data_IF_953242913576
#
_entry.id   IF_953242913576
#
_cell.length_a   1.000
_cell.length_b   1.000
_cell.length_c   1.000
_cell.angle_alpha   90.00
_cell.angle_beta   90.00
_cell.angle_gamma   90.00
#
_symmetry.space_group_name_H-M   'P 1'
#
loop_
_entity.id
_entity.type
_entity.pdbx_description
1 polymer ?
#
# COMPACT_ATOMS: atom_id res chain seq x y z
N UNK A 1 18.94 7.83 25.65
CA UNK A 1 17.65 8.98 26.68
C UNK A 1 16.48 9.67 25.62
N UNK A 2 15.90 8.73 24.77
CA UNK A 2 14.38 9.89 24.04
C UNK A 2 13.22 9.47 24.70
N UNK A 3 13.25 9.35 25.91
CA UNK A 3 11.99 9.66 26.68
C UNK A 3 10.50 9.67 25.99
N UNK A 4 9.63 8.76 26.47
CA UNK A 4 8.35 8.62 26.48
C UNK A 4 7.48 9.95 26.17
N UNK A 5 7.29 11.16 25.24
CA UNK A 5 6.58 12.15 25.40
C UNK A 5 5.63 12.43 24.29
N UNK A 6 6.37 11.82 22.98
CA UNK A 6 5.49 11.38 21.48
C UNK A 6 4.31 10.35 21.64
N UNK A 7 3.50 9.94 22.73
CA UNK A 7 2.58 9.45 22.04
C UNK A 7 2.06 10.52 21.38
N UNK A 8 2.05 10.21 20.34
CA UNK A 8 1.32 11.29 19.11
C UNK A 8 0.11 11.03 19.23
N UNK A 9 -0.57 12.09 20.17
CA UNK A 9 -2.06 12.25 19.34
C UNK A 9 -2.18 12.48 17.93
N UNK A 10 -2.19 11.53 17.44
CA UNK A 10 -2.22 10.96 16.22
C UNK A 10 -3.69 10.84 16.28
N UNK A 11 -4.45 12.26 15.71
CA UNK A 11 -5.62 12.19 15.91
C UNK A 11 -6.30 10.87 15.51
N UNK A 12 -7.60 10.47 16.80
CA UNK A 12 -8.20 9.37 16.42
C UNK A 12 -9.29 9.16 15.16
N UNK A 13 -9.06 10.50 14.27
CA UNK A 13 -9.79 11.15 12.92
C UNK A 13 -8.88 10.27 12.14
N UNK A 14 -7.85 10.30 11.53
CA UNK A 14 -6.89 9.58 10.80
C UNK A 14 -7.39 7.90 10.82
N UNK A 15 -7.48 7.51 11.93
CA UNK A 15 -7.84 5.98 12.26
C UNK A 15 -9.35 5.65 11.42
N UNK A 16 -10.21 6.76 11.22
CA UNK A 16 -11.46 6.33 10.69
C UNK A 16 -11.35 7.40 9.14
N UNK A 17 -11.00 7.99 9.01
CA UNK A 17 -10.83 8.66 7.25
C UNK A 17 -10.28 7.40 6.63
N UNK A 18 -10.60 6.48 5.85
CA UNK A 18 -10.40 5.77 4.67
C UNK A 18 -9.86 6.18 3.76
N UNK A 19 -9.76 7.48 3.28
CA UNK A 19 -8.59 8.09 2.31
C UNK A 19 -7.45 8.57 2.37
N UNK A 20 -7.10 8.90 3.65
CA UNK A 20 -5.69 9.37 4.44
C UNK A 20 -5.27 8.12 4.67
N UNK A 21 -6.05 6.99 5.05
CA UNK A 21 -5.10 5.59 5.56
C UNK A 21 -4.93 4.89 4.32
N UNK A 22 -5.81 5.10 3.42
CA UNK A 22 -5.19 4.20 1.84
C UNK A 22 -4.17 5.23 1.19
N UNK A 23 -4.41 6.33 1.01
CA UNK A 23 -3.77 7.12 0.76
C UNK A 23 -2.07 6.95 1.10
N UNK A 24 -1.90 6.68 2.42
CA UNK A 24 -0.56 6.65 3.29
C UNK A 24 -0.18 4.99 3.30
N UNK A 25 -1.02 4.07 2.83
CA UNK A 25 -0.53 2.43 2.49
C UNK A 25 0.00 2.43 1.33
N UNK A 26 -0.95 3.20 0.17
CA UNK A 26 -0.54 2.56 -1.62
C UNK A 26 -0.87 3.69 -2.26
N UNK A 27 -1.09 5.04 -1.74
CA UNK A 27 -1.45 5.88 -2.70
C UNK A 27 -2.81 5.70 -3.23
N UNK A 28 -3.28 6.37 -4.69
CA UNK A 28 -4.15 6.49 -5.36
C UNK A 28 -5.15 4.72 -5.40
N UNK A 29 -4.30 4.10 -6.24
CA UNK A 29 -4.29 2.84 -5.99
C UNK A 29 -5.19 1.85 -4.69
N UNK A 30 -4.26 1.94 -3.91
CA UNK A 30 -5.21 1.72 -2.41
C UNK A 30 -6.46 2.51 -2.02
N UNK A 31 -6.67 3.67 -2.37
CA UNK A 31 -7.57 4.17 -2.45
C UNK A 31 -8.49 3.56 -3.10
N UNK A 32 -8.78 3.27 -4.65
CA UNK A 32 -9.91 2.73 -5.20
C UNK A 32 -10.04 1.47 -4.94
N UNK A 33 -9.46 0.62 -4.25
CA UNK A 33 -9.49 -0.88 -4.08
C UNK A 33 -10.04 -0.29 -2.17
N UNK A 34 -9.87 0.36 -1.72
CA UNK A 34 -10.61 0.57 -0.46
C UNK A 34 -11.84 0.96 -0.16
N UNK A 35 -12.09 1.78 -1.28
CA UNK A 35 -13.56 1.98 -1.46
C UNK A 35 -14.22 1.41 -2.36
N UNK A 36 -13.93 0.36 -3.17
CA UNK A 36 -14.33 -0.73 -3.67
C UNK A 36 -14.79 -1.54 -2.92
N UNK A 37 -13.40 -2.28 -1.88
CA UNK A 37 -14.33 -3.45 -0.97
C UNK A 37 -15.51 -2.70 0.35
N UNK A 38 -15.33 -1.39 0.13
CA UNK A 38 -16.40 -0.38 1.29
C UNK A 38 -17.57 -0.76 0.67
N UNK A 39 -17.90 -0.52 -0.56
CA UNK A 39 -18.97 -0.34 -1.10
C UNK A 39 -19.50 -1.89 -1.50
N UNK A 40 -18.49 -2.39 -1.36
CA UNK A 40 -19.11 -4.55 -1.83
C UNK A 40 -19.20 -4.99 -0.12
N UNK A 41 -18.94 -4.46 0.70
CA UNK A 41 -19.20 -4.61 2.23
C UNK A 41 -20.53 -4.13 2.35
N UNK A 42 -21.04 -2.61 2.07
CA UNK A 42 -22.33 -2.50 2.41
C UNK A 42 -23.14 -2.87 1.17
N UNK A 43 -23.05 -4.13 0.13
CA UNK A 43 -24.16 -4.58 -0.60
C UNK A 43 -24.33 -3.38 -1.81
N UNK A 44 -23.82 -2.16 -1.69
CA UNK A 44 -23.82 -1.45 -3.04
C UNK A 44 -23.41 -1.51 -4.25
N UNK A 45 -22.43 -2.64 -4.48
CA UNK A 45 -22.14 -3.66 -5.98
C UNK A 45 -22.28 -4.42 -5.69
N UNK A 46 -22.99 -5.29 -6.97
CA UNK A 46 -23.23 -7.27 -6.91
C UNK A 46 -21.24 -7.43 -7.56
N UNK A 47 -21.55 -8.60 -7.72
CA UNK A 47 -20.31 -8.84 -8.54
C UNK A 47 -21.14 -10.17 -8.97
N UNK A 48 -20.91 -10.10 -10.18
CA UNK A 48 -21.59 -11.22 -11.27
C UNK A 48 -20.88 -12.05 -11.97
N UNK A 49 -20.70 -13.49 -11.69
CA UNK A 49 -19.51 -14.28 -12.07
C UNK A 49 -20.15 -14.04 -13.95
N UNK A 50 -19.26 -14.23 -14.25
CA UNK A 50 -19.30 -14.25 -16.17
C UNK A 50 -19.02 -15.54 -16.26
N UNK A 51 -19.45 -16.25 -17.63
CA UNK A 51 -19.32 -17.55 -18.25
C UNK A 51 -18.11 -17.51 -18.90
N UNK A 52 -17.07 -16.10 -18.41
CA UNK A 52 -15.74 -16.30 -18.69
C UNK A 52 -14.93 -16.23 -17.29
N UNK A 53 -14.37 -17.05 -16.54
CA UNK A 53 -13.99 -18.09 -15.20
C UNK A 53 -12.84 -16.63 -14.44
N UNK A 54 -12.33 -15.83 -15.89
CA UNK A 54 -11.66 -15.06 -15.47
C UNK A 54 -12.29 -13.49 -15.70
N UNK A 55 -13.38 -13.25 -15.78
CA UNK A 55 -14.35 -11.84 -15.92
C UNK A 55 -15.17 -11.53 -14.85
N UNK A 56 -14.49 -11.19 -13.83
CA UNK A 56 -15.59 -10.91 -12.78
C UNK A 56 -16.33 -9.46 -13.21
N UNK A 57 -17.61 -9.62 -13.47
CA UNK A 57 -18.40 -8.38 -13.82
C UNK A 57 -19.24 -7.50 -12.39
N UNK A 58 -19.38 -6.37 -12.30
CA UNK A 58 -19.69 -5.52 -11.65
C UNK A 58 -20.87 -4.50 -11.92
N UNK A 59 -21.92 -4.70 -11.03
CA UNK A 59 -22.69 -3.95 -11.00
C UNK A 59 -23.27 -3.58 -9.75
N UNK A 60 -23.61 -2.13 -9.88
CA UNK A 60 -23.93 -1.12 -8.82
C UNK A 60 -25.63 -1.46 -8.66
N UNK A 61 -25.68 -1.62 -7.37
CA UNK A 61 -27.09 -1.91 -6.65
C UNK A 61 -28.36 -0.67 -6.40
N UNK A 62 -27.47 0.78 -6.70
CA UNK A 62 -27.79 1.76 -6.12
C UNK A 62 -27.45 2.59 -7.18
N UNK A 63 -27.84 4.10 -7.20
CA UNK A 63 -27.40 5.43 -7.83
C UNK A 63 -26.19 5.52 -7.56
N UNK A 64 -25.21 6.28 -8.60
CA UNK A 64 -23.93 6.52 -8.30
C UNK A 64 -23.84 7.90 -7.06
N UNK A 65 -24.85 8.93 -6.60
CA UNK A 65 -25.05 9.57 -5.79
C UNK A 65 -24.69 9.08 -4.40
N UNK A 66 -24.94 7.89 -4.00
CA UNK A 66 -25.04 7.34 -2.99
C UNK A 66 -23.90 7.20 -2.36
N UNK A 67 -22.42 7.06 -3.33
CA UNK A 67 -21.09 7.41 -2.60
C UNK A 67 -20.77 8.36 -1.50
N UNK A 68 -19.93 8.36 -0.47
CA UNK A 68 -19.33 8.91 0.51
C UNK A 68 -18.82 9.50 0.35
N UNK A 69 -17.94 9.39 -0.82
CA UNK A 69 -16.65 10.58 -1.23
C UNK A 69 -16.38 9.88 -2.92
N UNK A 70 -15.02 10.95 -3.52
CA UNK A 70 -15.14 11.00 -4.88
C UNK A 70 -14.75 9.62 -5.59
N UNK A 71 -13.68 8.71 -5.40
CA UNK A 71 -13.61 7.68 -5.31
C UNK A 71 -14.72 6.80 -5.54
N UNK A 72 -15.81 6.44 -4.26
CA UNK A 72 -17.57 5.19 -4.20
C UNK A 72 -18.19 6.82 -5.16
N UNK A 73 -18.44 7.21 -5.73
CA UNK A 73 -19.14 8.13 -6.54
C UNK A 73 -18.52 7.47 -7.98
N UNK A 74 -17.35 7.38 -8.62
CA UNK A 74 -17.01 7.51 -10.05
C UNK A 74 -16.93 5.98 -9.93
N UNK A 75 -16.81 5.06 -9.18
CA UNK A 75 -16.83 3.26 -8.96
C UNK A 75 -18.35 3.17 -9.08
N UNK A 76 -19.34 3.86 -8.35
CA UNK A 76 -20.28 3.17 -8.80
C UNK A 76 -21.42 3.57 -9.91
N UNK A 77 -20.96 5.33 -10.25
CA UNK A 77 -21.09 6.14 -11.97
C UNK A 77 -20.50 4.82 -13.02
N UNK A 78 -19.37 4.45 -12.60
CA UNK A 78 -18.87 3.25 -13.53
C UNK A 78 -19.47 1.94 -13.76
N UNK A 79 -19.87 1.67 -12.57
CA UNK A 79 -20.91 0.21 -12.31
C UNK A 79 -22.27 0.38 -12.80
N UNK A 80 -22.92 1.58 -12.85
CA UNK A 80 -24.13 1.65 -13.59
C UNK A 80 -24.85 0.65 -14.71
N UNK A 81 -24.22 0.44 -15.17
CA UNK A 81 -23.93 -0.85 -16.46
C UNK A 81 -22.84 -1.67 -15.71
N UNK A 82 -23.16 -2.87 -16.42
CA UNK A 82 -22.32 -4.28 -16.27
C UNK A 82 -21.41 -4.44 -16.99
N UNK A 83 -20.15 -3.80 -15.82
CA UNK A 83 -19.18 -3.65 -16.62
C UNK A 83 -17.32 -4.83 -16.19
N UNK A 84 -16.48 -5.05 -16.51
CA UNK A 84 -15.69 -5.63 -16.29
C UNK A 84 -14.84 -4.83 -14.77
N UNK A 85 -14.53 -5.65 -14.04
CA UNK A 85 -13.65 -5.35 -12.39
C UNK A 85 -12.25 -4.43 -13.00
N UNK A 86 -12.29 -5.16 -14.18
CA UNK A 86 -10.45 -4.44 -14.36
C UNK A 86 -10.67 -3.35 -15.05
N UNK A 87 -11.62 -3.29 -15.59
CA UNK A 87 -11.72 -1.61 -16.54
C UNK A 87 -12.69 -0.40 -15.44
N UNK A 88 -13.48 -0.92 -14.51
CA UNK A 88 -13.97 -0.16 -13.13
C UNK A 88 -12.65 0.44 -12.64
N UNK A 89 -11.69 -0.47 -12.18
CA UNK A 89 -10.40 -0.20 -11.24
C UNK A 89 -9.71 0.57 -12.07
N UNK A 90 -9.01 0.18 -13.52
CA UNK A 90 -8.16 1.45 -14.05
C UNK A 90 -8.83 2.78 -14.36
N UNK A 91 -10.12 2.34 -14.88
CA UNK A 91 -11.13 3.53 -14.97
C UNK A 91 -11.06 4.81 -14.49
N UNK A 92 -11.21 4.36 -13.01
CA UNK A 92 -11.00 4.88 -11.27
C UNK A 92 -9.51 5.43 -11.12
N UNK A 93 -9.39 4.60 -11.31
CA UNK A 93 -7.78 5.21 -11.03
C UNK A 93 -7.31 6.23 -11.93
N UNK A 94 -7.83 6.47 -12.85
CA UNK A 94 -7.36 7.74 -13.93
C UNK A 94 -8.65 8.71 -13.58
N UNK A 95 -9.41 8.44 -12.69
CA UNK A 95 -10.85 10.10 -12.55
C UNK A 95 -10.26 10.85 -11.76
N UNK A 96 -10.54 11.92 -12.14
CA UNK A 96 -10.36 13.40 -11.77
C UNK A 96 -10.93 13.28 -10.17
N UNK A 97 -11.79 12.80 -9.98
CA UNK A 97 -12.54 12.91 -8.84
C UNK A 97 -11.70 11.91 -7.86
N UNK A 98 -11.31 10.94 -7.92
CA UNK A 98 -10.49 9.52 -7.42
C UNK A 98 -8.52 10.94 -6.77
N UNK A 99 -8.46 11.30 -8.12
CA UNK A 99 -6.90 12.27 -7.92
C UNK A 99 -7.36 13.69 -7.03
N UNK A 100 -8.13 13.98 -7.04
CA UNK A 100 -8.87 15.24 -6.23
C UNK A 100 -8.16 15.44 -4.62
N UNK A 101 -9.44 13.83 -4.59
CA UNK A 101 -9.70 13.13 -3.30
C UNK A 101 -8.31 12.70 -2.33
N UNK A 102 -7.35 12.06 -3.42
CA UNK A 102 -6.12 11.59 -2.98
C UNK A 102 -5.17 12.69 -2.68
N UNK A 103 -5.31 13.89 -3.75
CA UNK A 103 -4.01 15.10 -3.50
C UNK A 103 -4.63 15.82 -1.81
N UNK A 104 -6.08 15.76 -1.81
CA UNK A 104 -6.49 16.30 -0.61
C UNK A 104 -5.78 15.51 0.67
N UNK A 105 -5.96 14.00 0.60
CA UNK A 105 -5.26 13.71 1.47
C UNK A 105 -3.87 13.58 1.97
N UNK A 106 -3.47 13.48 0.91
CA UNK A 106 -1.79 13.82 0.30
C UNK A 106 -1.67 14.85 1.44
N UNK A 107 -2.18 15.87 0.82
CA UNK A 107 -1.63 17.32 1.52
C UNK A 107 -1.80 17.04 3.20
N UNK A 108 -3.47 16.66 3.29
CA UNK A 108 -3.28 16.31 5.13
C UNK A 108 -2.16 15.48 5.79
N UNK A 109 -1.85 14.35 5.21
CA UNK A 109 -0.94 13.62 5.64
C UNK A 109 0.42 14.51 5.58
N UNK A 110 0.97 14.61 5.04
CA UNK A 110 2.22 15.70 4.51
C UNK A 110 2.00 16.49 5.11
N UNK A 111 1.07 17.94 5.91
CA UNK A 111 1.10 18.65 7.13
C UNK A 111 1.72 18.17 8.53
N UNK A 112 0.71 16.62 8.48
CA UNK A 112 0.90 15.44 9.32
C UNK A 112 2.26 15.06 9.30
N UNK A 113 3.60 15.17 8.87
CA UNK A 113 4.41 14.84 8.13
C UNK A 113 4.37 13.07 8.98
N UNK A 114 3.40 12.54 8.27
CA UNK A 114 3.57 10.97 8.05
C UNK A 114 3.94 10.53 6.50
N UNK A 115 3.34 11.77 5.44
CA UNK A 115 3.95 11.39 4.60
C UNK A 115 5.19 12.10 3.72
N UNK A 116 6.17 11.92 3.07
CA UNK A 116 6.86 12.99 2.28
C UNK A 116 6.50 13.89 0.81
N UNK A 117 6.94 14.57 1.51
CA UNK A 117 6.54 15.54 0.09
C UNK A 117 7.24 15.24 -1.16
N UNK A 118 6.44 15.32 -2.47
CA UNK A 118 6.96 14.97 -3.82
C UNK A 118 8.37 15.73 -3.89
N UNK A 119 8.55 17.35 -3.02
CA UNK A 119 10.30 17.63 -3.45
C UNK A 119 11.04 16.95 -2.76
N UNK A 120 10.41 15.86 -1.62
CA UNK A 120 11.54 15.61 -0.39
C UNK A 120 11.80 13.78 -0.47
N UNK A 121 10.76 13.68 -1.75
CA UNK A 121 11.36 12.15 -2.04
C UNK A 121 11.57 12.40 -3.51
N UNK A 122 11.78 13.43 -3.94
CA UNK A 122 12.73 13.62 -5.46
C UNK A 122 13.82 13.85 -5.24
N UNK A 123 14.47 15.00 -3.91
CA UNK A 123 15.36 14.82 -3.36
C UNK A 123 16.41 13.73 -2.83
N UNK A 124 15.51 12.93 -1.92
CA UNK A 124 15.88 11.75 -1.62
C UNK A 124 16.64 10.54 -2.66
N UNK A 125 15.67 10.28 -3.60
CA UNK A 125 16.19 9.75 -4.93
C UNK A 125 17.48 9.79 -5.83
N UNK A 126 17.57 11.55 -5.63
CA UNK A 126 18.71 12.30 -6.33
C UNK A 126 19.96 11.91 -5.20
N UNK A 127 19.80 11.91 -3.97
CA UNK A 127 21.17 11.37 -2.63
C UNK A 127 21.15 9.84 -3.26
N UNK A 128 19.78 8.92 -3.52
CA UNK A 128 20.05 7.86 -3.48
C UNK A 128 20.76 7.44 -4.24
N UNK A 129 20.50 8.19 -5.79
CA UNK A 129 21.08 8.09 -7.37
C UNK A 129 22.76 8.02 -7.10
N UNK A 130 22.76 8.88 -6.70
CA UNK A 130 24.37 10.11 -6.41
C UNK A 130 25.01 8.57 -5.84
N UNK A 131 24.21 8.38 -4.19
CA UNK A 131 25.21 7.73 -3.60
C UNK A 131 25.58 6.27 -4.25
N UNK A 132 25.06 5.55 -5.00
CA UNK A 132 24.39 4.59 -5.99
C UNK A 132 25.84 4.85 -6.81
N UNK A 133 25.93 5.54 -7.56
CA UNK A 133 27.04 5.93 -8.39
C UNK A 133 28.30 6.12 -7.91
N UNK A 134 28.77 6.52 -7.00
CA UNK A 134 29.69 6.72 -6.40
C UNK A 134 29.89 5.41 -5.93
N UNK A 135 29.22 4.55 -5.54
CA UNK A 135 29.53 2.97 -4.93
C UNK A 135 29.73 2.30 -6.01
N UNK A 136 29.46 2.08 -7.50
CA UNK A 136 29.30 1.43 -8.43
C UNK A 136 30.40 1.96 -8.78
N UNK A 137 31.11 3.47 -8.60
CA UNK A 137 32.11 4.09 -9.96
C UNK A 137 33.74 3.29 -8.80
N UNK A 138 33.42 3.10 -7.22
CA UNK A 138 34.37 2.95 -6.44
C UNK A 138 34.66 1.37 -6.79
N UNK A 139 33.53 0.80 -6.83
CA UNK A 139 33.83 -1.12 -7.12
C UNK A 139 34.08 -1.52 -8.80
N UNK A 140 33.26 -0.47 -9.32
CA UNK A 140 34.48 -0.51 -10.83
C UNK A 140 35.81 -0.08 -10.82
N UNK A 141 36.47 0.86 -10.32
CA UNK A 141 37.53 1.19 -10.12
C UNK A 141 38.61 0.37 -9.58
N UNK A 142 37.94 -0.65 -8.28
CA UNK A 142 38.76 -1.32 -7.78
C UNK A 142 38.89 -2.95 -8.66
N UNK A 143 37.43 -3.25 -9.29
CA UNK A 143 37.95 -4.75 -10.40
C UNK A 143 38.90 -3.89 -11.16
N UNK A 144 39.26 -2.99 -11.89
CA UNK A 144 40.23 -2.27 -12.63
C UNK A 144 41.31 -2.65 -12.34
N UNK A 145 41.47 -1.66 -11.30
CA UNK A 145 43.08 -2.03 -10.58
C UNK A 145 43.70 -3.56 -10.36
N UNK A 146 42.37 -4.48 -9.91
CA UNK A 146 42.87 -5.72 -9.71
C UNK A 146 43.05 -6.80 -11.01
N UNK A 147 41.93 -5.78 -12.15
CA UNK A 147 42.78 -6.80 -13.27
C UNK A 147 44.31 -6.36 -13.94
N UNK A 148 44.43 -5.12 -13.63
CA UNK A 148 45.75 -4.85 -13.99
C UNK A 148 47.05 -5.68 -13.14
N UNK A 149 46.14 -5.51 -11.85
CA UNK A 149 47.60 -6.47 -10.64
C UNK A 149 47.81 -7.74 -10.51
N UNK A 150 46.98 -8.53 -11.51
CA UNK A 150 46.79 -9.96 -11.73
C UNK A 150 46.23 -10.19 -10.59
N UNK A 151 45.26 -9.69 -9.37
CA UNK A 151 45.07 -9.86 -8.23
C UNK A 151 43.66 -11.15 -8.42
N UNK A 152 43.40 -11.80 -7.00
CA UNK A 152 41.96 -12.79 -6.99
C UNK A 152 40.71 -11.87 -7.08
N UNK A 153 39.85 -11.75 -8.28
CA UNK A 153 38.47 -11.43 -8.65
C UNK A 153 37.84 -10.93 -8.14
N UNK A 154 37.13 -13.04 -7.24
CA UNK A 154 36.47 -13.39 -6.70
C UNK A 154 36.00 -12.93 -5.63
N UNK A 155 37.06 -12.40 -4.65
CA UNK A 155 37.22 -11.55 -3.22
C UNK A 155 36.38 -10.71 -3.60
N UNK A 156 36.49 -9.75 -4.36
CA UNK A 156 35.72 -8.71 -4.54
C UNK A 156 34.72 -8.11 -5.34
N UNK A 157 34.28 -9.21 -5.99
CA UNK A 157 32.29 -9.21 -6.19
C UNK A 157 31.77 -10.09 -5.56
N UNK A 158 31.99 -10.49 -4.16
CA UNK A 158 31.51 -10.73 -3.16
C UNK A 158 30.65 -9.98 -2.21
N UNK A 159 31.66 -8.59 -2.27
CA UNK A 159 31.35 -7.93 -1.42
C UNK A 159 30.50 -7.00 -2.26
N UNK A 160 30.36 -6.69 -3.28
CA UNK A 160 30.00 -5.61 -4.38
C UNK A 160 28.74 -5.84 -4.31
N UNK A 161 28.05 -7.08 -4.98
CA UNK A 161 27.14 -7.99 -5.00
C UNK A 161 26.32 -7.85 -3.76
N UNK A 162 26.93 -8.24 -2.50
CA UNK A 162 26.04 -7.55 -0.96
C UNK A 162 25.54 -6.13 -1.06
N UNK A 163 26.61 -5.35 -1.20
CA UNK A 163 26.07 -4.02 -1.34
C UNK A 163 24.84 -3.51 -2.30
N UNK A 164 25.46 -3.87 -3.40
CA UNK A 164 24.23 -4.40 -4.52
C UNK A 164 22.61 -4.80 -4.05
N UNK A 165 22.71 -5.79 -3.91
CA UNK A 165 21.32 -6.77 -2.96
C UNK A 165 21.21 -5.39 -2.16
N UNK A 166 21.42 -5.31 -0.41
CA UNK A 166 21.78 -4.18 0.11
C UNK A 166 21.08 -3.12 -0.41
N UNK A 167 21.67 -1.97 -1.56
CA UNK A 167 21.25 -1.08 -2.16
C UNK A 167 19.59 -1.43 -2.67
N UNK A 168 19.15 -2.20 -3.59
CA UNK A 168 17.61 -2.90 -4.10
C UNK A 168 16.67 -2.91 -2.44
N UNK A 169 17.42 -3.64 -1.74
CA UNK A 169 16.27 -3.99 -0.63
C UNK A 169 15.62 -3.14 0.18
N UNK A 170 16.50 -1.98 0.45
CA UNK A 170 16.63 -1.47 2.21
C UNK A 170 16.96 0.37 1.17
N UNK A 171 17.19 0.48 -0.16
CA UNK A 171 17.80 2.10 -0.15
C UNK A 171 16.76 2.78 -1.13
N UNK A 172 15.57 2.19 -1.55
CA UNK A 172 14.36 2.91 -2.14
C UNK A 172 13.71 3.58 -0.91
N UNK A 173 13.69 5.14 -1.46
CA UNK A 173 13.29 5.93 -0.91
C UNK A 173 11.53 5.60 -0.41
N UNK A 174 11.18 5.37 0.44
CA UNK A 174 9.63 4.94 1.13
C UNK A 174 8.98 6.01 0.86
N UNK A 175 7.69 6.01 0.31
CA UNK A 175 6.79 7.20 0.36
C UNK A 175 6.54 7.45 1.76
N UNK A 176 6.07 7.01 2.72
CA UNK A 176 5.45 7.40 3.96
C UNK A 176 6.46 7.35 5.16
N UNK A 177 6.95 8.78 6.26
CA UNK A 177 8.20 8.65 6.79
C UNK A 177 8.01 7.63 7.76
N UNK A 178 9.36 7.95 8.36
CA UNK A 178 9.24 6.77 9.56
C UNK A 178 8.38 6.93 10.88
N UNK A 179 7.85 8.29 10.90
CA UNK A 179 6.69 8.42 11.39
C UNK A 179 4.89 7.75 11.35
N UNK A 180 4.92 8.02 9.40
CA UNK A 180 3.93 7.72 9.01
C UNK A 180 4.08 6.25 8.91
N UNK A 181 4.83 5.45 8.86
CA UNK A 181 5.50 3.41 9.36
C UNK A 181 4.90 3.47 10.62
N UNK A 182 5.32 4.18 11.35
CA UNK A 182 5.22 3.90 13.13
C UNK A 182 3.98 4.17 13.20
N UNK A 183 2.94 5.20 12.54
CA UNK A 183 1.70 5.28 12.62
C UNK A 183 0.66 4.05 11.89
N UNK A 184 0.75 3.30 11.03
CA UNK A 184 0.53 2.10 10.20
C UNK A 184 0.75 1.00 11.13
N UNK A 185 1.79 0.65 11.88
CA UNK A 185 2.10 -0.27 12.56
C UNK A 185 1.41 -0.32 14.00
N UNK A 186 1.23 0.72 14.64
CA UNK A 186 0.20 1.21 15.79
C UNK A 186 -1.35 0.78 15.11
N UNK A 187 -1.75 1.51 14.41
CA UNK A 187 -3.14 1.09 13.87
C UNK A 187 -3.00 -0.31 13.35
N UNK A 188 -2.47 -0.88 12.75
CA UNK A 188 -2.28 -2.43 12.72
C UNK A 188 -2.43 -3.61 14.13
N UNK A 189 -1.56 -3.37 14.71
CA UNK A 189 -1.62 -3.64 16.33
C UNK A 189 -2.71 -3.37 16.65
N UNK A 190 -3.30 -2.26 16.66
CA UNK A 190 -4.81 -1.92 17.84
C UNK A 190 -5.55 -2.84 16.38
N UNK A 191 -6.01 -3.40 15.53
CA UNK A 191 -6.23 -4.12 14.29
C UNK A 191 -6.88 -5.24 14.40
N UNK A 192 -5.76 -5.92 15.14
CA UNK A 192 -5.19 -7.56 14.88
C UNK A 192 -6.12 -8.11 15.28
N UNK A 193 -7.42 -8.32 16.12
CA UNK A 193 -8.00 -9.00 16.63
C UNK A 193 -9.35 -9.18 15.51
N UNK A 194 -9.30 -8.01 14.40
CA UNK A 194 -10.06 -8.12 13.34
C UNK A 194 -9.87 -9.27 12.62
N UNK A 195 -8.86 -9.64 12.13
CA UNK A 195 -8.14 -10.76 11.40
C UNK A 195 -7.98 -11.93 12.46
N UNK A 196 -7.95 -12.13 13.52
CA UNK A 196 -8.61 -13.54 14.34
C UNK A 196 -10.15 -13.48 13.69
N UNK A 197 -10.76 -12.59 13.61
CA UNK A 197 -12.33 -12.87 13.85
C UNK A 197 -12.93 -13.37 12.22
N UNK A 198 -11.73 -12.67 11.15
CA UNK A 198 -11.55 -13.59 9.77
C UNK A 198 -11.47 -14.52 9.71
N UNK A 199 -10.60 -15.21 10.68
CA UNK A 199 -9.83 -16.62 10.55
C UNK A 199 -11.34 -17.49 10.79
N UNK A 200 -12.10 -16.96 11.98
CA UNK A 200 -13.27 -17.86 12.27
C UNK A 200 -14.85 -17.48 10.94
N UNK A 201 -14.18 -16.91 10.37
CA UNK A 201 -15.50 -17.05 9.08
C UNK A 201 -16.71 -15.72 9.61
N UNK A 202 -16.34 -14.86 10.34
CA UNK A 202 -17.04 -13.79 10.54
C UNK A 202 -16.55 -12.14 10.18
N UNK A 203 -17.50 -11.96 10.37
CA UNK A 203 -16.77 -10.24 10.31
C UNK A 203 -16.79 -9.63 11.22
N UNK A 204 -15.82 -8.75 11.75
CA UNK A 204 -15.41 -8.14 12.85
C UNK A 204 -16.49 -6.58 12.78
N UNK A 205 -17.21 -6.77 13.72
CA UNK A 205 -18.59 -5.76 14.15
C UNK A 205 -17.77 -4.32 13.86
N UNK A 206 -18.72 -2.94 13.36
CA UNK A 206 -18.19 -1.64 13.47
C UNK A 206 -16.73 -1.39 12.88
N UNK A 207 -15.97 -2.54 11.61
CA UNK A 207 -14.60 -2.41 11.13
C UNK A 207 -15.44 -2.44 9.81
N UNK A 208 -15.04 -1.78 9.09
CA UNK A 208 -15.02 -1.24 7.49
C UNK A 208 -14.24 -1.91 6.48
N UNK A 209 -14.97 -2.70 5.89
CA UNK A 209 -14.22 -3.40 4.84
C UNK A 209 -12.95 -2.77 4.03
N UNK A 210 -12.99 -1.61 3.71
CA UNK A 210 -12.12 -0.40 2.80
C UNK A 210 -10.75 -0.47 4.06
N UNK A 211 -10.98 -0.32 5.72
CA UNK A 211 -9.75 -0.12 6.50
C UNK A 211 -9.15 -1.33 6.26
N UNK A 212 -10.01 -2.66 6.47
CA UNK A 212 -9.37 -3.82 6.75
C UNK A 212 -8.08 -3.91 4.82
N UNK A 213 -8.88 -4.09 4.23
CA UNK A 213 -8.02 -4.39 2.73
C UNK A 213 -7.28 -3.21 2.42
N UNK A 214 -7.18 -1.75 3.30
CA UNK A 214 -5.58 -0.80 3.43
C UNK A 214 -4.90 -1.16 4.45
N UNK A 215 -5.15 -1.70 5.40
CA UNK A 215 -3.91 -2.31 6.37
C UNK A 215 -3.23 -3.23 6.29
N UNK A 216 -4.35 -4.89 5.42
CA UNK A 216 -3.75 -5.66 5.93
C UNK A 216 -4.11 -6.52 4.27
N UNK A 217 -4.75 -5.70 3.43
CA UNK A 217 -4.36 -5.99 1.81
C UNK A 217 -5.72 -7.02 1.54
N UNK A 218 -5.82 -7.29 0.45
CA UNK A 218 -7.11 -8.33 -0.33
C UNK A 218 -7.16 -9.51 0.34
N UNK A 219 -6.22 -10.28 0.60
CA UNK A 219 -5.80 -11.42 0.66
C UNK A 219 -6.62 -11.81 2.44
N UNK A 220 -6.36 -10.77 3.14
CA UNK A 220 -7.09 -11.11 4.42
C UNK A 220 -8.17 -10.71 4.87
N UNK A 221 -8.84 -9.77 3.31
CA UNK A 221 -10.21 -10.10 3.75
C UNK A 221 -10.89 -10.83 2.91
N UNK A 222 -10.26 -11.39 2.25
CA UNK A 222 -10.90 -12.93 1.32
C UNK A 222 -10.87 -13.93 2.01
N UNK A 223 -10.71 -13.88 3.43
CA UNK A 223 -10.92 -15.42 4.62
C UNK A 223 -12.23 -15.03 4.45
N UNK A 224 -12.94 -14.14 4.28
CA UNK A 224 -14.72 -13.53 4.59
C UNK A 224 -15.24 -14.48 3.32
N UNK A 225 -16.53 -15.31 3.11
CA UNK A 225 -16.93 -15.95 2.37
C UNK A 225 -17.33 -15.03 1.00
N UNK A 226 -18.20 -13.46 1.66
CA UNK A 226 -18.36 -12.46 0.55
C UNK A 226 -17.51 -11.84 0.02
N UNK A 227 -15.95 -11.95 0.25
CA UNK A 227 -15.24 -11.50 -0.38
C UNK A 227 -14.23 -12.50 -1.39
N UNK A 228 -14.26 -13.61 -0.80
CA UNK A 228 -13.42 -14.54 -1.53
C UNK A 228 -13.19 -14.63 -2.87
N UNK A 229 -13.89 -13.68 -3.94
CA UNK A 229 -13.97 -13.81 -5.42
C UNK A 229 -12.83 -12.90 -5.82
N UNK A 230 -13.24 -11.78 -4.40
CA UNK A 230 -12.32 -10.84 -4.73
C UNK A 230 -10.58 -10.77 -4.63
N UNK A 231 -10.00 -11.56 -3.88
CA UNK A 231 -9.00 -12.33 -3.71
C UNK A 231 -8.36 -12.67 -4.51
N UNK A 232 -8.74 -13.16 -5.65
CA UNK A 232 -7.99 -13.72 -7.01
C UNK A 232 -8.06 -12.05 -8.18
N UNK A 233 -8.92 -11.34 -8.18
CA UNK A 233 -9.16 -10.28 -8.51
C UNK A 233 -8.11 -8.64 -8.19
N UNK A 234 -7.29 -9.17 -7.45
CA UNK A 234 -6.85 -8.12 -6.58
C UNK A 234 -5.38 -8.55 -5.81
N UNK A 235 -4.53 -9.45 -6.80
CA UNK A 235 -3.34 -10.19 -7.00
C UNK A 235 -2.12 -9.09 -6.09
N UNK A 236 -2.35 -8.25 -6.18
CA UNK A 236 -1.50 -7.05 -5.19
C UNK A 236 -1.63 -7.22 -3.55
N UNK A 237 -0.83 -8.30 -3.28
CA UNK A 237 -0.56 -8.36 -1.94
C UNK A 237 0.51 -7.49 -1.47
N UNK A 238 0.12 -6.50 -0.68
CA UNK A 238 0.65 -6.24 0.58
C UNK A 238 1.15 -7.79 1.50
N UNK A 239 2.14 -8.43 0.69
CA UNK A 239 1.78 -9.81 1.19
C UNK A 239 2.56 -10.03 2.61
N UNK A 240 1.73 -10.71 3.93
CA UNK A 240 2.14 -10.72 5.14
C UNK A 240 3.65 -11.31 5.13
N UNK A 241 4.05 -11.92 4.19
CA UNK A 241 5.43 -12.22 4.33
C UNK A 241 6.50 -11.31 4.30
N UNK A 242 6.71 -10.20 3.42
CA UNK A 242 7.04 -9.49 3.10
C UNK A 242 7.28 -8.44 4.73
N UNK A 243 6.36 -8.25 5.16
CA UNK A 243 6.05 -7.34 6.99
C UNK A 243 6.54 -8.47 8.22
N UNK A 244 7.21 -9.55 8.20
CA UNK A 244 7.67 -10.37 9.03
C UNK A 244 8.98 -10.05 8.99
N UNK A 245 9.50 -9.93 8.34
CA UNK A 245 11.19 -9.79 7.61
C UNK A 245 11.32 -8.70 9.12
N UNK A 246 10.59 -7.53 8.78
CA UNK A 246 11.04 -6.27 10.48
C UNK A 246 10.88 -6.84 11.57
N UNK A 247 10.15 -7.65 12.26
CA UNK A 247 9.75 -8.14 13.15
C UNK A 247 10.81 -9.05 13.95
N UNK A 248 11.65 -9.19 13.60
CA UNK A 248 13.24 -10.69 14.22
C UNK A 248 13.98 -9.24 14.62
N UNK A 249 14.24 -8.30 14.28
CA UNK A 249 15.65 -7.48 13.92
C UNK A 249 15.85 -6.49 15.28
N UNK A 250 14.42 -6.33 16.28
CA UNK A 250 14.59 -5.42 17.34
C UNK A 250 14.43 -5.80 18.37
N UNK A 251 14.55 -7.44 18.36
CA UNK A 251 14.78 -8.18 19.72
C UNK A 251 16.29 -9.24 19.70
N UNK A 252 16.88 -8.08 19.57
CA UNK A 252 18.72 -8.22 19.91
C UNK A 252 19.09 -6.90 19.87
#
# INVERSE_FOLDING_TARGET
MWDKTYRLATPKFLGDDLSSLAVLTGGKKMTVKASFFRLKGREMIALIPSENIEEIVVKANVPANRGENGAERDILQRCQTTVRLLDVIKGSERSMDVKKMAEEAERRLISLSLLRSEKDLRSAWILYIVLFASIMALGVARVALVLINGGPLDFLLLPMGFFAMGMVTYGRPKRPTILGHKFLREVRADMRWAISTLEQGKWPAGVDAGKLVTLFGAETVGLHPVFRDLKNAFPDGVSYSSLFEYSNESMD
#
